data_IF_027930445975
#
_entry.id   IF_027930445975
#
_cell.length_a   1.000
_cell.length_b   1.000
_cell.length_c   1.000
_cell.angle_alpha   90.00
_cell.angle_beta   90.00
_cell.angle_gamma   90.00
#
_symmetry.space_group_name_H-M   'P 1'
#
loop_
_entity.id
_entity.type
_entity.pdbx_description
1 polymer ?
#
# COMPACT_ATOMS: atom_id res chain seq x y z
N UNK A 1 -63.08 -15.64 -10.77
CA UNK A 1 -63.69 -14.33 -10.80
C UNK A 1 -62.26 -12.93 -10.78
N UNK A 2 -61.70 -12.62 -11.93
CA UNK A 2 -62.34 -12.74 -13.38
C UNK A 2 -63.18 -10.95 -12.74
N UNK A 3 -62.73 -9.75 -13.81
CA UNK A 3 -63.18 -8.27 -14.03
C UNK A 3 -62.47 -7.47 -13.17
N UNK A 4 -62.50 -5.85 -13.00
CA UNK A 4 -62.51 -5.50 -14.85
C UNK A 4 -61.35 -3.82 -14.56
N UNK A 5 -61.00 -3.65 -16.24
CA UNK A 5 -60.96 -2.37 -15.96
C UNK A 5 -61.71 -1.33 -16.53
N UNK A 6 -61.58 -0.23 -16.01
CA UNK A 6 -62.23 0.76 -16.99
C UNK A 6 -60.40 1.97 -17.76
N UNK A 7 -61.15 1.83 -18.71
CA UNK A 7 -60.30 3.41 -19.54
C UNK A 7 -61.74 4.48 -19.63
N UNK A 8 -60.63 5.77 -18.93
CA UNK A 8 -60.71 6.49 -19.65
C UNK A 8 -60.28 7.50 -20.53
N UNK A 9 -60.87 7.79 -21.85
CA UNK A 9 -60.24 8.29 -22.81
C UNK A 9 -61.17 9.80 -22.64
N UNK A 10 -60.17 11.01 -22.71
CA UNK A 10 -60.76 12.60 -23.04
C UNK A 10 -59.82 13.01 -23.97
N UNK A 11 -60.81 13.80 -24.98
CA UNK A 11 -60.11 13.93 -26.20
C UNK A 11 -59.93 15.72 -26.02
N UNK A 12 -59.03 16.38 -27.23
CA UNK A 12 -59.59 17.97 -27.23
C UNK A 12 -59.32 18.88 -26.47
N UNK A 13 -57.67 19.73 -27.14
CA UNK A 13 -58.09 20.91 -27.63
C UNK A 13 -57.01 21.14 -28.51
N UNK A 14 -57.24 21.79 -30.05
CA UNK A 14 -56.13 21.97 -31.02
C UNK A 14 -55.78 23.60 -30.59
N UNK A 15 -54.62 23.92 -30.41
CA UNK A 15 -54.65 25.76 -30.61
C UNK A 15 -53.01 25.82 -31.45
N UNK A 16 -53.55 26.35 -32.11
CA UNK A 16 -52.44 26.86 -33.81
C UNK A 16 -51.45 28.30 -33.12
N UNK A 17 -50.46 27.90 -33.28
CA UNK A 17 -49.78 29.11 -32.97
C UNK A 17 -49.42 30.35 -34.47
N UNK A 18 -49.57 31.77 -34.56
CA UNK A 18 -49.54 32.44 -35.79
C UNK A 18 -48.36 33.04 -36.38
N UNK A 19 -48.76 32.70 -37.57
CA UNK A 19 -47.05 33.19 -38.07
C UNK A 19 -46.63 34.58 -37.85
N UNK A 20 -45.94 34.96 -37.54
CA UNK A 20 -45.50 36.27 -38.01
C UNK A 20 -43.62 36.45 -38.48
N UNK A 21 -43.65 36.78 -39.27
CA UNK A 21 -42.16 37.05 -40.16
C UNK A 21 -41.80 38.42 -40.64
N UNK A 22 -40.25 39.05 -40.95
CA UNK A 22 -39.58 39.58 -40.06
C UNK A 22 -39.21 41.12 -40.38
N UNK A 23 -38.74 41.97 -39.27
CA UNK A 23 -37.85 42.87 -39.65
C UNK A 23 -36.45 42.70 -39.75
N UNK A 24 -35.73 42.64 -40.57
CA UNK A 24 -34.42 43.09 -40.97
C UNK A 24 -33.67 44.29 -40.25
N UNK A 25 -32.94 44.08 -39.39
CA UNK A 25 -31.43 44.92 -39.59
C UNK A 25 -29.97 44.56 -38.55
N UNK A 26 -28.99 44.20 -39.71
CA UNK A 26 -27.86 43.82 -39.39
C UNK A 26 -27.05 45.16 -39.59
N UNK A 27 -26.35 45.85 -38.98
CA UNK A 27 -25.05 45.31 -39.74
C UNK A 27 -23.75 44.53 -38.84
N UNK A 28 -22.87 43.91 -39.48
CA UNK A 28 -21.18 43.82 -39.58
C UNK A 28 -20.52 44.07 -38.42
N UNK A 29 -19.96 43.40 -37.96
CA UNK A 29 -18.43 43.76 -37.29
C UNK A 29 -17.68 43.82 -35.66
N UNK A 30 -18.13 42.58 -35.10
CA UNK A 30 -16.78 42.27 -34.25
C UNK A 30 -16.29 40.48 -33.88
N UNK A 31 -15.92 40.57 -35.19
CA UNK A 31 -15.00 39.34 -35.08
C UNK A 31 -13.90 39.25 -34.06
N UNK A 32 -14.66 38.69 -32.61
CA UNK A 32 -13.71 37.52 -32.01
C UNK A 32 -14.72 36.85 -30.59
N UNK A 33 -14.91 36.07 -31.46
CA UNK A 33 -15.74 34.69 -30.71
C UNK A 33 -14.48 33.87 -30.70
N UNK A 34 -13.89 33.31 -29.75
CA UNK A 34 -13.32 31.40 -29.38
C UNK A 34 -13.24 30.96 -30.73
N UNK A 35 -11.69 31.01 -30.48
CA UNK A 35 -10.99 29.91 -30.71
C UNK A 35 -11.00 29.53 -29.26
N UNK A 36 -11.86 28.28 -28.77
CA UNK A 36 -11.67 27.36 -27.95
C UNK A 36 -10.66 26.50 -28.30
N UNK A 37 -9.81 26.57 -27.38
CA UNK A 37 -8.44 25.43 -27.52
C UNK A 37 -9.05 24.36 -27.11
N UNK A 38 -8.97 23.86 -28.87
CA UNK A 38 -9.47 22.97 -28.93
C UNK A 38 -8.15 21.37 -29.70
N UNK A 39 -8.14 20.91 -28.24
CA UNK A 39 -7.33 19.17 -28.62
C UNK A 39 -6.67 19.29 -28.75
N UNK A 40 -5.37 20.09 -27.59
CA UNK A 40 -3.80 19.25 -27.57
C UNK A 40 -4.28 17.37 -27.98
N UNK A 41 -3.96 17.22 -28.54
CA UNK A 41 -3.91 15.43 -29.00
C UNK A 41 -3.80 14.97 -27.64
N UNK A 42 -4.12 13.69 -27.05
CA UNK A 42 -4.09 13.10 -25.78
C UNK A 42 -2.77 12.85 -25.70
N UNK A 43 -1.65 12.61 -26.43
CA UNK A 43 -0.20 12.87 -26.66
C UNK A 43 0.26 14.07 -26.22
N UNK A 44 -0.39 15.09 -26.11
CA UNK A 44 0.31 16.11 -26.27
C UNK A 44 -0.28 16.86 -24.76
N UNK A 45 -1.34 16.40 -24.30
CA UNK A 45 -1.46 16.10 -23.04
C UNK A 45 -0.73 15.68 -22.00
N UNK A 46 0.18 14.22 -21.89
CA UNK A 46 0.73 13.64 -21.20
C UNK A 46 2.40 13.93 -21.79
N UNK A 47 2.63 15.10 -22.76
CA UNK A 47 4.01 15.59 -23.07
C UNK A 47 4.13 16.42 -22.32
N UNK A 48 2.59 17.73 -22.20
CA UNK A 48 2.93 18.92 -21.42
C UNK A 48 2.48 18.45 -20.23
N UNK A 49 2.49 17.47 -19.27
CA UNK A 49 2.52 16.83 -17.85
C UNK A 49 3.58 15.66 -17.86
N UNK A 50 4.53 15.65 -18.50
CA UNK A 50 5.99 14.77 -18.95
C UNK A 50 5.98 14.05 -16.92
N UNK A 51 6.28 15.31 -16.19
CA UNK A 51 6.55 14.76 -14.98
C UNK A 51 5.35 13.96 -13.82
N UNK A 52 4.42 14.25 -14.38
CA UNK A 52 3.79 13.59 -13.64
C UNK A 52 2.94 12.19 -14.17
N UNK A 53 3.20 12.21 -15.87
CA UNK A 53 2.87 11.14 -16.59
C UNK A 53 4.17 9.86 -15.78
N UNK A 54 5.08 10.30 -16.06
CA UNK A 54 6.42 9.58 -15.71
C UNK A 54 6.03 8.68 -14.32
N UNK A 55 5.59 9.84 -13.17
CA UNK A 55 5.15 9.25 -12.20
C UNK A 55 4.50 8.33 -12.05
N UNK A 56 3.07 8.67 -12.97
CA UNK A 56 2.14 7.50 -13.33
C UNK A 56 2.64 6.11 -13.90
N UNK A 57 3.68 6.35 -14.52
CA UNK A 57 4.27 5.00 -15.38
C UNK A 57 5.26 4.30 -14.41
N UNK A 58 5.92 5.34 -13.62
CA UNK A 58 6.60 4.76 -12.72
C UNK A 58 5.86 3.55 -11.37
N UNK A 59 4.63 4.31 -11.10
CA UNK A 59 4.28 3.56 -9.85
C UNK A 59 3.17 2.15 -10.40
N UNK A 60 2.85 2.40 -12.07
CA UNK A 60 2.58 1.37 -12.55
C UNK A 60 3.35 0.24 -13.08
N UNK A 61 4.48 0.67 -13.13
CA UNK A 61 5.88 -0.22 -13.10
C UNK A 61 6.05 -1.19 -12.03
N UNK A 62 5.98 -0.19 -10.43
CA UNK A 62 6.05 -0.95 -9.34
C UNK A 62 5.15 -1.86 -8.96
N UNK A 63 3.62 -1.45 -9.35
CA UNK A 63 2.92 -2.37 -8.83
C UNK A 63 3.14 -3.55 -9.92
N UNK A 64 2.84 -3.65 -11.05
CA UNK A 64 3.39 -5.11 -12.13
C UNK A 64 4.42 -5.78 -11.30
N UNK A 65 6.00 -5.15 -11.29
CA UNK A 65 6.96 -5.81 -10.75
C UNK A 65 6.82 -6.49 -9.11
N UNK A 66 6.05 -5.91 -8.26
CA UNK A 66 5.30 -5.75 -6.98
C UNK A 66 4.06 -7.55 -6.76
N UNK A 67 3.25 -7.50 -7.86
CA UNK A 67 2.79 -8.56 -8.52
C UNK A 67 3.15 -10.08 -8.73
N UNK A 68 4.70 -9.60 -9.71
CA UNK A 68 4.98 -10.85 -10.24
C UNK A 68 6.53 -11.05 -8.62
N UNK A 69 6.87 -10.65 -8.28
CA UNK A 69 7.52 -10.91 -6.96
C UNK A 69 6.92 -11.22 -5.96
N UNK A 70 5.22 -10.87 -5.73
CA UNK A 70 4.33 -11.84 -4.59
C UNK A 70 4.01 -13.15 -5.23
N UNK A 71 3.62 -13.13 -6.33
CA UNK A 71 3.77 -14.59 -7.05
C UNK A 71 4.59 -15.89 -7.01
N UNK A 72 5.71 -15.19 -7.45
CA UNK A 72 7.01 -15.83 -7.36
C UNK A 72 7.05 -16.58 -5.23
N UNK A 73 7.34 -15.37 -4.63
CA UNK A 73 7.48 -15.27 -3.05
C UNK A 73 6.28 -17.18 -2.69
N UNK A 74 5.41 -16.44 -3.31
CA UNK A 74 3.85 -17.65 -3.02
C UNK A 74 4.46 -18.68 -3.04
N UNK A 75 5.07 -18.99 -4.34
CA UNK A 75 5.34 -20.20 -5.26
C UNK A 75 6.23 -21.03 -4.17
N UNK A 76 7.33 -20.16 -4.01
CA UNK A 76 8.64 -20.77 -3.56
C UNK A 76 7.83 -20.98 -1.97
N UNK A 77 7.45 -20.48 -1.13
CA UNK A 77 7.05 -20.79 0.01
C UNK A 77 6.55 -22.19 -0.11
N UNK A 78 5.14 -22.19 -0.96
CA UNK A 78 4.41 -23.81 -1.33
C UNK A 78 5.07 -24.68 -1.59
N UNK A 79 6.28 -24.69 -2.02
CA UNK A 79 7.30 -25.87 -2.38
C UNK A 79 8.06 -25.78 -1.04
N UNK A 80 8.28 -25.09 -0.12
CA UNK A 80 9.56 -25.19 0.73
C UNK A 80 11.19 -24.89 -0.20
N UNK A 81 10.90 -23.62 -0.76
CA UNK A 81 12.23 -22.94 -1.13
C UNK A 81 12.05 -21.83 -1.02
N UNK A 82 11.55 -21.08 0.12
CA UNK A 82 11.22 -19.94 0.16
C UNK A 82 10.90 -19.49 1.92
N UNK A 83 11.03 -18.14 2.29
CA UNK A 83 10.27 -18.11 3.62
C UNK A 83 9.46 -17.29 3.39
N UNK A 84 8.81 -17.07 4.84
CA UNK A 84 7.66 -17.10 5.18
C UNK A 84 7.74 -15.29 5.15
N UNK A 85 8.75 -14.84 5.47
CA UNK A 85 9.21 -13.45 5.50
C UNK A 85 9.50 -12.87 4.64
N UNK A 86 9.83 -13.43 3.32
CA UNK A 86 9.77 -12.91 1.80
C UNK A 86 8.11 -12.85 1.23
N UNK A 87 7.53 -13.65 1.72
CA UNK A 87 6.31 -13.36 1.35
C UNK A 87 5.47 -12.31 2.22
N UNK A 88 5.84 -12.00 3.57
CA UNK A 88 4.89 -11.25 4.13
C UNK A 88 5.69 -9.45 3.80
N UNK A 89 7.01 -9.70 2.99
CA UNK A 89 7.91 -7.89 2.61
C UNK A 89 7.34 -8.22 1.24
N UNK A 90 7.05 -9.24 0.28
CA UNK A 90 6.16 -8.91 -1.05
C UNK A 90 4.80 -8.42 -0.65
N UNK A 91 4.09 -9.11 0.39
CA UNK A 91 2.53 -7.97 0.42
C UNK A 91 2.61 -6.89 0.92
N UNK A 92 3.53 -6.56 1.45
CA UNK A 92 3.67 -5.40 1.90
C UNK A 92 4.32 -4.07 0.84
N UNK A 93 4.80 -4.44 -0.07
CA UNK A 93 5.63 -3.56 -1.31
C UNK A 93 4.46 -4.17 -2.14
N UNK A 94 3.45 -5.07 -2.56
CA UNK A 94 2.60 -4.62 -2.99
C UNK A 94 1.34 -3.46 -2.86
N UNK A 95 0.79 -3.70 -1.48
CA UNK A 95 0.02 -2.93 -0.87
C UNK A 95 0.75 -1.30 -1.26
N UNK A 96 2.15 -0.60 -0.65
CA UNK A 96 2.13 0.27 -0.58
C UNK A 96 2.78 0.83 -2.22
N UNK A 97 3.29 0.41 -3.42
CA UNK A 97 3.21 0.26 -4.72
C UNK A 97 1.84 0.48 -5.09
N UNK A 98 0.68 0.09 -4.50
CA UNK A 98 -0.86 0.08 -5.36
C UNK A 98 -1.28 1.45 -4.52
N UNK A 99 -0.67 2.22 -3.22
CA UNK A 99 -1.06 3.37 -2.94
C UNK A 99 -0.46 4.53 -3.08
N UNK A 100 1.30 4.12 -3.48
CA UNK A 100 2.11 5.39 -4.39
C UNK A 100 1.15 5.19 -5.97
N UNK A 101 0.54 4.71 -6.67
CA UNK A 101 -0.42 4.40 -7.79
C UNK A 101 -1.63 5.35 -7.75
N UNK A 102 -2.62 5.49 -6.68
CA UNK A 102 -3.64 6.10 -6.23
C UNK A 102 -3.23 7.56 -6.07
N UNK A 103 -2.38 8.04 -4.89
CA UNK A 103 -1.48 8.94 -4.91
C UNK A 103 -1.32 9.83 -6.68
N UNK A 104 -0.26 9.29 -7.12
CA UNK A 104 -0.09 9.64 -8.59
C UNK A 104 -1.36 9.78 -9.39
N UNK A 105 -2.47 8.83 -9.34
CA UNK A 105 -3.56 9.32 -9.95
C UNK A 105 -4.68 10.39 -9.66
N UNK A 106 -4.45 10.54 -8.53
CA UNK A 106 -5.11 11.39 -7.78
C UNK A 106 -4.56 13.23 -8.59
N UNK A 107 -3.39 13.15 -8.64
CA UNK A 107 -3.26 14.62 -9.00
C UNK A 107 -3.27 15.42 -10.05
N UNK A 108 -3.94 14.58 -11.24
CA UNK A 108 -4.47 15.32 -12.39
C UNK A 108 -5.97 14.86 -12.31
N UNK A 109 -6.40 14.14 -11.24
CA UNK A 109 -7.88 13.51 -11.10
C UNK A 109 -8.91 14.41 -10.48
N UNK A 110 -9.89 14.79 -11.10
CA UNK A 110 -11.30 15.82 -9.95
C UNK A 110 -11.50 14.82 -9.16
N UNK A 111 -11.47 15.81 -8.15
CA UNK A 111 -12.34 15.33 -6.96
C UNK A 111 -13.71 14.74 -6.87
N UNK A 112 -14.61 15.18 -7.85
CA UNK A 112 -15.52 13.97 -8.01
C UNK A 112 -15.67 13.10 -9.18
N UNK A 113 -14.50 12.55 -9.23
CA UNK A 113 -14.40 11.66 -10.63
C UNK A 113 -15.03 10.03 -10.32
N UNK A 114 -16.51 9.62 -10.45
CA UNK A 114 -16.32 8.19 -9.83
C UNK A 114 -15.18 7.14 -10.49
N UNK A 115 -14.67 7.22 -11.50
CA UNK A 115 -12.95 6.26 -11.77
C UNK A 115 -12.32 6.28 -10.17
N UNK A 116 -12.09 7.73 -9.81
CA UNK A 116 -10.98 7.76 -8.90
C UNK A 116 -11.40 7.20 -7.77
N UNK A 117 -12.91 7.56 -7.23
CA UNK A 117 -13.35 6.99 -5.99
C UNK A 117 -13.47 5.28 -6.42
N UNK A 118 -13.58 4.45 -7.36
CA UNK A 118 -13.83 3.31 -7.43
C UNK A 118 -11.94 2.74 -7.80
N UNK A 119 -10.99 3.43 -7.79
CA UNK A 119 -9.61 3.39 -7.61
C UNK A 119 -9.17 2.96 -6.35
N UNK A 120 -9.94 4.01 -5.57
CA UNK A 120 -9.65 4.03 -3.95
C UNK A 120 -9.88 2.83 -3.44
N UNK A 121 -11.38 2.24 -3.82
CA UNK A 121 -11.50 1.40 -3.17
C UNK A 121 -10.99 0.25 -3.45
N UNK A 122 -10.82 0.01 -4.82
CA UNK A 122 -9.94 -0.94 -5.01
C UNK A 122 -8.48 -1.09 -4.41
N UNK A 123 -7.57 0.11 -4.10
CA UNK A 123 -6.83 -0.10 -3.09
C UNK A 123 -6.73 -0.38 -1.63
N UNK A 124 -7.91 -0.04 -1.26
CA UNK A 124 -8.00 -0.23 0.07
C UNK A 124 -8.23 -2.04 0.38
N UNK A 125 -8.88 -2.25 -0.55
CA UNK A 125 -9.27 -3.81 -0.79
C UNK A 125 -8.06 -4.48 -1.05
N UNK A 126 -7.17 -3.80 -1.73
CA UNK A 126 -5.97 -4.63 -2.15
C UNK A 126 -5.10 -4.96 -0.94
N UNK A 127 -5.08 -3.51 0.49
CA UNK A 127 -4.42 -3.52 1.33
C UNK A 127 -5.11 -4.31 2.85
N UNK A 128 -5.97 -4.51 2.48
CA UNK A 128 -7.18 -5.51 3.32
C UNK A 128 -6.61 -7.21 3.09
N UNK A 129 -6.62 -7.29 1.83
CA UNK A 129 -6.34 -8.45 1.23
C UNK A 129 -4.81 -8.47 1.67
N UNK A 130 -3.40 -7.97 1.39
CA UNK A 130 -2.34 -7.61 1.82
C UNK A 130 -2.44 -8.29 3.36
N UNK A 131 -3.01 -7.76 4.17
CA UNK A 131 -2.83 -7.51 5.46
C UNK A 131 -3.85 -9.25 6.39
N UNK A 132 -4.72 -9.36 5.28
CA UNK A 132 -4.94 -10.95 5.42
C UNK A 132 -4.00 -11.88 5.09
N UNK A 133 -2.83 -11.81 3.85
CA UNK A 133 -2.13 -12.44 3.72
C UNK A 133 -1.08 -12.66 4.49
N UNK A 134 -0.65 -11.49 5.06
CA UNK A 134 0.43 -11.10 6.47
C UNK A 134 -0.17 -12.02 7.69
N UNK A 135 -1.05 -11.87 8.05
CA UNK A 135 -2.05 -12.63 9.47
C UNK A 135 -1.90 -13.98 8.93
N UNK A 136 -2.53 -14.16 7.81
CA UNK A 136 -2.70 -15.76 7.76
C UNK A 136 -0.94 -16.51 7.95
N UNK A 137 0.25 -16.10 7.31
CA UNK A 137 1.23 -16.72 6.89
C UNK A 137 1.92 -16.57 7.94
N UNK A 138 1.75 -15.51 8.91
CA UNK A 138 2.42 -15.44 10.36
C UNK A 138 1.31 -16.89 11.56
N UNK A 139 0.43 -16.95 11.18
CA UNK A 139 -0.53 -17.99 12.05
C UNK A 139 0.32 -19.57 11.51
N UNK A 140 0.18 -19.14 10.32
CA UNK A 140 0.45 -20.68 9.55
C UNK A 140 2.29 -20.87 10.28
N UNK A 141 2.83 -20.08 10.37
CA UNK A 141 4.47 -20.14 10.25
C UNK A 141 4.51 -20.97 11.87
N UNK A 142 3.55 -19.76 12.76
CA UNK A 142 3.32 -20.19 14.42
C UNK A 142 3.08 -21.79 14.68
N UNK A 143 1.89 -22.55 13.80
CA UNK A 143 1.82 -23.65 13.74
C UNK A 143 2.44 -24.94 13.15
N UNK A 144 3.30 -24.57 12.26
CA UNK A 144 4.50 -25.32 11.81
C UNK A 144 5.56 -25.24 12.60
N UNK A 145 5.73 -23.97 12.88
CA UNK A 145 7.13 -23.75 13.94
C UNK A 145 6.80 -24.72 15.34
N UNK A 146 5.68 -24.83 15.67
CA UNK A 146 5.14 -25.69 17.27
C UNK A 146 6.31 -26.40 17.68
N UNK A 147 7.13 -25.63 18.63
CA UNK A 147 8.63 -26.68 18.83
C UNK A 147 7.92 -27.76 19.91
N UNK A 148 7.96 -28.67 19.50
CA UNK A 148 7.53 -30.07 20.16
C UNK A 148 7.85 -29.93 21.33
N UNK A 149 6.66 -30.06 22.60
CA UNK A 149 6.85 -29.61 23.69
C UNK A 149 7.83 -29.51 24.22
N UNK A 150 9.10 -28.90 24.78
CA UNK A 150 9.95 -28.87 25.61
C UNK A 150 10.03 -29.81 26.51
N UNK A 151 9.78 -31.39 26.21
CA UNK A 151 10.64 -32.26 27.72
C UNK A 151 11.86 -32.18 27.89
N UNK A 152 12.20 -31.84 29.40
CA UNK A 152 13.09 -32.06 30.19
C UNK A 152 13.20 -33.34 30.89
N UNK A 153 11.90 -34.16 30.84
CA UNK A 153 11.98 -35.34 31.63
C UNK A 153 13.46 -35.85 31.09
N UNK A 154 14.02 -36.69 32.25
CA UNK A 154 15.12 -37.58 32.14
C UNK A 154 16.75 -36.94 31.94
N UNK A 155 16.68 -35.46 31.76
CA UNK A 155 18.10 -34.91 31.02
C UNK A 155 18.53 -34.94 33.01
N UNK A 156 19.94 -35.25 32.67
CA UNK A 156 20.60 -34.34 34.19
C UNK A 156 21.19 -33.10 34.29
N UNK A 157 21.57 -32.75 35.49
CA UNK A 157 21.81 -31.25 35.72
C UNK A 157 22.24 -30.93 34.94
N UNK A 158 23.87 -31.78 34.68
CA UNK A 158 24.78 -31.48 34.15
C UNK A 158 24.73 -30.99 32.23
N UNK A 159 23.74 -32.05 31.72
CA UNK A 159 22.82 -31.56 30.69
C UNK A 159 22.18 -30.59 30.21
N UNK A 160 21.45 -30.21 31.51
CA UNK A 160 19.95 -29.28 31.28
C UNK A 160 21.28 -27.97 31.51
N UNK A 161 22.15 -27.56 32.10
CA UNK A 161 22.81 -26.58 32.32
C UNK A 161 24.21 -26.42 30.85
N UNK A 162 24.32 -27.38 30.27
CA UNK A 162 24.98 -27.24 28.88
C UNK A 162 24.02 -26.75 27.73
N UNK A 163 23.13 -27.50 27.84
CA UNK A 163 21.62 -26.75 27.06
C UNK A 163 21.34 -25.14 26.99
N UNK A 164 20.81 -25.15 28.30
CA UNK A 164 21.03 -23.51 28.58
C UNK A 164 21.81 -22.75 28.27
N UNK A 165 22.89 -22.71 28.18
CA UNK A 165 24.29 -22.08 27.78
C UNK A 165 24.39 -22.37 26.41
N UNK A 166 24.31 -23.08 25.61
CA UNK A 166 23.99 -23.14 23.86
C UNK A 166 23.06 -22.61 23.70
N UNK A 167 21.41 -22.35 24.24
CA UNK A 167 20.46 -21.35 23.82
C UNK A 167 20.91 -20.20 24.03
N UNK A 168 21.42 -19.61 25.56
CA UNK A 168 21.71 -18.32 25.76
C UNK A 168 22.60 -18.15 24.63
N UNK A 169 23.97 -18.44 24.11
CA UNK A 169 25.04 -18.11 23.29
C UNK A 169 24.34 -18.61 21.50
N UNK A 170 23.24 -19.10 21.40
CA UNK A 170 22.35 -19.16 20.11
C UNK A 170 21.41 -17.44 20.19
N UNK A 171 20.82 -17.12 21.54
CA UNK A 171 19.87 -15.71 21.58
C UNK A 171 21.32 -14.88 21.17
N UNK A 172 22.34 -14.79 22.27
CA UNK A 172 23.18 -13.36 21.46
C UNK A 172 23.75 -13.51 20.44
N UNK A 173 23.85 -15.01 18.99
CA UNK A 173 24.27 -14.72 17.99
C UNK A 173 23.07 -13.50 17.09
N UNK A 174 21.55 -14.56 17.38
CA UNK A 174 20.33 -13.96 16.74
C UNK A 174 20.58 -12.48 17.07
N UNK A 175 20.93 -12.08 18.58
CA UNK A 175 20.72 -10.40 18.64
C UNK A 175 21.57 -9.99 17.61
N UNK A 176 22.76 -10.51 17.38
CA UNK A 176 23.80 -9.58 16.63
C UNK A 176 23.68 -9.02 15.57
N UNK A 177 23.00 -10.76 14.54
CA UNK A 177 22.10 -10.61 13.55
C UNK A 177 21.19 -9.98 13.20
N UNK A 178 20.53 -9.47 14.40
CA UNK A 178 19.22 -8.82 13.81
C UNK A 178 19.28 -7.41 13.84
N UNK A 179 20.35 -6.67 14.65
CA UNK A 179 21.30 -5.46 14.77
C UNK A 179 21.85 -5.32 13.49
N UNK A 180 22.65 -6.55 12.82
CA UNK A 180 23.47 -5.89 11.70
C UNK A 180 22.59 -5.77 10.66
N UNK A 181 21.37 -6.92 10.42
CA UNK A 181 20.59 -6.24 9.41
C UNK A 181 19.54 -5.35 9.54
N UNK A 182 18.69 -5.13 10.72
CA UNK A 182 18.49 -3.64 10.85
C UNK A 182 19.54 -2.38 10.41
N UNK A 183 20.60 -2.45 10.21
CA UNK A 183 21.45 -1.51 10.17
C UNK A 183 21.58 -1.67 8.52
N UNK A 184 22.01 -2.78 7.98
CA UNK A 184 21.74 -2.86 6.46
C UNK A 184 20.45 -2.33 6.06
N UNK A 185 19.55 -2.55 6.44
CA UNK A 185 18.10 -2.16 6.01
C UNK A 185 17.85 -1.01 6.14
N UNK A 186 18.50 -0.38 6.95
CA UNK A 186 18.36 1.26 7.25
C UNK A 186 18.87 1.70 5.91
N UNK A 187 20.38 1.33 5.66
CA UNK A 187 21.40 2.05 4.58
C UNK A 187 21.00 1.65 3.24
N UNK A 188 20.16 0.24 2.98
CA UNK A 188 19.32 0.41 2.08
C UNK A 188 17.98 1.33 1.76
N UNK A 189 17.26 1.74 2.58
CA UNK A 189 16.49 2.37 2.57
C UNK A 189 16.81 4.08 2.52
N UNK A 190 18.06 4.26 2.55
CA UNK A 190 18.52 5.68 2.73
C UNK A 190 18.99 5.56 1.29
N UNK A 191 19.73 4.70 0.51
CA UNK A 191 20.04 4.38 -0.65
C UNK A 191 18.74 4.70 -1.79
N UNK A 192 17.46 4.36 -1.78
CA UNK A 192 16.34 3.70 -2.17
C UNK A 192 16.32 5.46 -1.82
N UNK A 193 16.01 6.51 -1.24
CA UNK A 193 15.85 7.79 -0.97
C UNK A 193 16.94 8.66 -2.27
N UNK A 194 18.24 8.25 -1.65
CA UNK A 194 19.27 9.27 -2.50
C UNK A 194 19.12 8.89 -4.13
N UNK A 195 18.58 7.90 -4.72
CA UNK A 195 18.55 7.17 -5.93
C UNK A 195 17.08 7.83 -6.74
N UNK A 196 15.97 7.71 -5.66
CA UNK A 196 14.55 8.21 -5.87
C UNK A 196 14.87 9.74 -5.92
N UNK A 197 15.45 10.47 -5.20
CA UNK A 197 15.65 11.90 -5.23
C UNK A 197 16.87 12.47 -6.73
N UNK A 198 17.63 11.48 -6.75
CA UNK A 198 18.20 11.72 -7.91
C UNK A 198 17.88 11.28 -9.91
N UNK A 199 16.42 11.27 -9.56
CA UNK A 199 16.11 10.91 -10.88
C UNK A 199 16.53 11.96 -11.65
N UNK A 200 16.91 12.15 -13.36
CA UNK A 200 17.42 12.88 -14.08
C UNK A 200 16.19 14.57 -14.31
N UNK A 201 16.55 15.46 -13.54
CA UNK A 201 16.03 16.51 -13.62
C UNK A 201 17.16 17.24 -12.48
N UNK A 202 18.38 17.95 -13.35
CA UNK A 202 18.83 19.31 -12.97
C UNK A 202 17.95 20.23 -11.87
N UNK A 203 18.76 20.49 -10.67
CA UNK A 203 18.56 22.11 -10.42
C UNK A 203 17.81 22.94 -10.37
N UNK A 204 16.66 23.03 -9.90
CA UNK A 204 15.73 24.35 -9.83
C UNK A 204 15.07 24.15 -8.20
N UNK A 205 15.54 25.34 -7.45
CA UNK A 205 15.21 26.06 -6.04
C UNK A 205 13.50 25.80 -6.00
N UNK A 206 13.40 24.92 -4.37
CA UNK A 206 12.49 24.82 -3.44
C UNK A 206 11.28 25.46 -3.45
N UNK A 207 10.20 25.50 -4.19
CA UNK A 207 8.80 25.42 -3.57
C UNK A 207 8.28 23.87 -3.14
N UNK A 208 8.04 24.26 -1.78
CA UNK A 208 7.05 23.22 -1.09
C UNK A 208 5.70 22.43 -1.87
N UNK A 209 5.34 20.86 -1.86
CA UNK A 209 4.45 20.56 -2.02
C UNK A 209 5.00 18.77 -2.13
N UNK A 210 5.60 18.17 -1.45
CA UNK A 210 6.37 16.96 -1.18
C UNK A 210 5.22 16.38 -0.60
N UNK A 211 4.96 15.61 -0.91
CA UNK A 211 4.13 14.73 -0.15
C UNK A 211 4.74 13.49 0.53
N UNK A 212 4.05 14.06 2.21
CA UNK A 212 4.99 13.57 3.41
C UNK A 212 5.34 12.41 2.59
N UNK A 213 6.69 11.69 3.19
CA UNK A 213 6.83 10.52 2.98
C UNK A 213 5.60 9.47 4.06
N UNK A 214 5.48 8.02 3.31
CA UNK A 214 4.66 7.25 4.33
C UNK A 214 5.27 7.08 5.39
N UNK A 215 4.57 7.11 6.30
CA UNK A 215 4.63 6.91 7.72
C UNK A 215 5.66 5.01 7.74
N UNK A 216 6.85 4.87 8.23
CA UNK A 216 7.12 3.41 8.60
C UNK A 216 6.58 2.95 8.91
N UNK A 217 5.93 1.28 8.51
CA UNK A 217 5.34 0.86 9.15
C UNK A 217 5.83 0.35 10.68
N UNK A 218 4.76 1.00 11.67
CA UNK A 218 4.42 0.82 12.83
C UNK A 218 4.56 -0.56 13.67
N UNK A 219 5.72 -0.97 13.77
CA UNK A 219 5.53 -1.91 14.59
C UNK A 219 4.80 -1.71 15.92
N UNK A 220 4.33 -2.63 15.87
CA UNK A 220 3.05 -2.37 17.52
C UNK A 220 4.31 -3.09 18.00
N UNK A 221 5.33 -1.91 18.91
CA UNK A 221 5.89 -2.68 19.94
C UNK A 221 4.16 -2.85 20.82
N UNK A 222 4.23 -3.49 21.72
CA UNK A 222 3.57 -4.45 22.36
C UNK A 222 4.20 -5.68 22.74
N UNK A 223 5.08 -5.17 23.42
CA UNK A 223 5.55 -6.62 24.27
C UNK A 223 5.56 -6.05 25.68
N UNK A 224 4.44 -6.31 26.58
CA UNK A 224 4.43 -6.07 27.59
C UNK A 224 6.18 -6.67 28.39
N UNK A 225 7.19 -5.45 28.76
CA UNK A 225 7.75 -6.44 29.83
C UNK A 225 8.06 -6.71 30.99
N UNK A 226 8.67 -8.35 30.99
CA UNK A 226 8.46 -8.74 32.99
C UNK A 226 8.84 -8.02 33.53
N UNK A 227 8.26 -8.21 34.65
CA UNK A 227 8.58 -7.48 35.63
C UNK A 227 10.02 -7.81 36.02
N UNK A 228 11.58 -7.11 36.29
CA UNK A 228 12.56 -7.85 36.98
C UNK A 228 12.42 -8.27 38.17
N UNK A 229 12.16 -9.41 38.37
CA UNK A 229 12.62 -10.12 39.96
C UNK A 229 13.82 -10.53 39.97
N UNK A 230 14.70 -10.39 41.10
CA UNK A 230 14.49 -9.50 42.61
C UNK A 230 15.55 -9.15 42.82
N UNK A 231 15.87 -8.14 43.32
CA UNK A 231 16.43 -7.40 45.11
C UNK A 231 17.61 -8.51 45.22
N UNK A 232 18.35 -8.89 45.77
CA UNK A 232 19.65 -9.19 46.53
C UNK A 232 19.45 -8.86 47.95
N UNK A 233 18.67 -9.62 48.84
CA UNK A 233 18.94 -9.27 50.20
C UNK A 233 20.01 -10.22 50.45
N UNK A 234 21.17 -9.58 51.53
CA UNK A 234 22.46 -9.66 51.64
C UNK A 234 22.36 -10.51 53.58
N UNK A 235 21.77 -11.66 53.50
CA UNK A 235 21.39 -12.20 54.64
C UNK A 235 20.88 -13.39 54.57
N UNK A 236 21.66 -14.29 53.78
CA UNK A 236 21.40 -16.03 54.37
C UNK A 236 23.12 -16.38 54.51
N UNK A 237 23.91 -16.29 55.59
CA UNK A 237 25.11 -17.28 55.69
C UNK A 237 24.65 -18.73 56.07
N UNK A 238 25.38 -19.26 55.32
CA UNK A 238 26.09 -20.73 55.98
C UNK A 238 25.37 -21.43 56.45
N UNK A 239 24.84 -23.03 55.78
CA UNK A 239 25.13 -24.29 56.54
C UNK A 239 25.28 -25.14 55.28
N UNK A 240 25.90 -26.06 55.44
CA UNK A 240 26.65 -26.95 54.68
C UNK A 240 25.46 -27.78 53.74
#
# INVERSE_FOLDING_TARGET
QTQTQQTQQTQTQLHKPKHNKPTHNEPKAALKMSLTSGAASTTEFYAKNSRWTEGLISASKAVGWGATQLLDSADRVVCEKGTYEELIACSHEIAGSTAQLVAASKVKADRSNKKLNTLQQASRHVNDMAAVVVTSTKHGQKQISDHGIMDFSGMSLIKLKREEMEAQVKVLQLENQLEQERVRLGELRKRHYDLGASGPASNLKEEEDSFPPPPPPTLLDSTPLPPSFTQIDPKCKVFF
#
